data_IF_555797384679
#
_entry.id   IF_555797384679
#
_cell.length_a   1.000
_cell.length_b   1.000
_cell.length_c   1.000
_cell.angle_alpha   90.00
_cell.angle_beta   90.00
_cell.angle_gamma   90.00
#
_symmetry.space_group_name_H-M   'P 1'
#
loop_
_entity.id
_entity.type
_entity.pdbx_description
1 polymer ?
#
# COMPACT_ATOMS: atom_id res chain seq x y z
N UNK A 1 54.65 2.78 -7.75
CA UNK A 1 53.70 3.58 -7.32
C UNK A 1 52.82 2.93 -6.52
N UNK A 2 52.67 3.00 -5.51
CA UNK A 2 51.64 2.00 -4.61
C UNK A 2 50.19 2.86 -3.86
N UNK A 3 49.55 2.68 -5.54
CA UNK A 3 47.87 3.12 -4.87
C UNK A 3 47.48 2.37 -3.94
N UNK A 4 47.13 2.72 -2.88
CA UNK A 4 46.44 2.75 -1.90
C UNK A 4 45.26 2.45 -2.06
N UNK A 5 44.38 1.04 -1.88
CA UNK A 5 43.33 1.18 -1.59
C UNK A 5 42.90 1.24 -0.42
N UNK A 6 42.14 2.85 -0.52
CA UNK A 6 40.98 3.13 0.70
C UNK A 6 40.09 2.11 1.03
N UNK A 7 40.07 1.49 2.15
CA UNK A 7 38.90 0.56 2.22
C UNK A 7 38.10 1.71 2.51
N UNK A 8 37.07 1.89 2.25
CA UNK A 8 35.70 2.33 2.79
C UNK A 8 35.46 1.50 3.58
N UNK A 9 34.64 1.86 4.52
CA UNK A 9 33.80 1.12 5.72
C UNK A 9 32.61 0.67 5.04
N UNK A 10 32.35 -0.41 4.69
CA UNK A 10 30.92 -1.30 4.55
C UNK A 10 30.06 -0.69 5.84
N UNK A 11 28.60 0.03 4.87
CA UNK A 11 27.61 0.41 6.00
C UNK A 11 26.93 -0.19 5.91
N UNK A 12 26.60 -0.52 7.69
CA UNK A 12 25.52 -2.23 7.69
C UNK A 12 23.85 -1.68 7.31
N UNK A 13 23.77 -1.55 6.16
CA UNK A 13 22.64 -1.34 5.70
C UNK A 13 22.21 -2.03 4.68
N UNK A 14 22.30 -4.04 4.97
CA UNK A 14 21.88 -4.65 4.09
C UNK A 14 22.31 -6.29 4.92
N UNK A 15 21.86 -6.49 5.91
CA UNK A 15 21.65 -7.80 6.25
C UNK A 15 20.56 -9.04 6.06
N UNK A 16 19.30 -8.40 5.78
CA UNK A 16 18.30 -9.16 5.15
C UNK A 16 18.44 -10.15 4.08
N UNK A 17 18.95 -9.61 3.01
CA UNK A 17 19.26 -10.19 1.48
C UNK A 17 20.17 -11.52 1.74
N UNK A 18 21.60 -10.86 2.21
CA UNK A 18 22.56 -11.50 2.43
C UNK A 18 22.25 -13.01 3.02
N UNK A 19 21.92 -13.38 3.66
CA UNK A 19 21.81 -14.51 4.83
C UNK A 19 20.41 -15.56 4.27
N UNK A 20 19.51 -14.92 3.33
CA UNK A 20 18.70 -16.07 2.44
C UNK A 20 19.65 -16.42 1.40
N UNK A 21 20.09 -15.46 0.66
CA UNK A 21 20.69 -16.16 -0.79
C UNK A 21 21.68 -17.20 -0.41
N UNK A 22 22.15 -17.42 0.56
CA UNK A 22 23.26 -18.67 1.34
C UNK A 22 22.14 -20.16 1.44
N UNK A 23 21.23 -20.14 1.84
CA UNK A 23 20.41 -21.47 2.06
C UNK A 23 19.77 -22.58 0.82
N UNK A 24 19.31 -21.40 -0.39
CA UNK A 24 18.82 -21.79 -1.78
C UNK A 24 20.04 -22.24 -2.78
N UNK A 25 21.07 -21.85 -2.68
CA UNK A 25 22.49 -22.26 -3.47
C UNK A 25 22.22 -23.97 -3.72
N UNK A 26 21.83 -24.71 -3.42
CA UNK A 26 21.41 -26.06 -3.99
C UNK A 26 21.03 -26.49 -4.92
N UNK A 27 20.42 -25.17 -5.76
CA UNK A 27 19.36 -25.34 -7.09
C UNK A 27 19.51 -24.31 -7.70
N UNK A 28 20.93 -23.51 -8.27
CA UNK A 28 21.44 -22.65 -8.76
C UNK A 28 20.88 -22.13 -10.07
N UNK A 29 20.93 -23.36 -10.80
CA UNK A 29 20.71 -23.39 -12.49
C UNK A 29 19.20 -22.88 -12.84
N UNK A 30 18.08 -24.31 -12.15
CA UNK A 30 16.97 -23.53 -12.22
C UNK A 30 16.17 -22.28 -12.00
N UNK A 31 16.75 -21.78 -10.51
CA UNK A 31 16.60 -20.37 -9.97
C UNK A 31 16.88 -19.59 -10.43
N UNK A 32 17.86 -19.49 -11.19
CA UNK A 32 18.35 -18.71 -12.43
C UNK A 32 17.66 -18.03 -13.74
N UNK A 33 17.76 -19.13 -14.24
CA UNK A 33 16.44 -18.99 -15.63
C UNK A 33 14.92 -18.58 -15.08
N UNK A 34 14.67 -19.05 -14.35
CA UNK A 34 12.98 -18.41 -13.41
C UNK A 34 13.43 -17.43 -13.31
N UNK A 35 13.98 -16.77 -12.49
CA UNK A 35 14.54 -15.28 -12.02
C UNK A 35 14.34 -14.85 -13.79
N UNK A 36 15.48 -14.62 -14.40
CA UNK A 36 15.81 -14.00 -15.29
C UNK A 36 14.39 -13.97 -16.94
N UNK A 37 13.55 -15.09 -16.57
CA UNK A 37 11.96 -15.16 -17.19
C UNK A 37 11.03 -14.26 -16.35
N UNK A 38 11.06 -14.29 -15.39
CA UNK A 38 9.73 -13.41 -14.67
C UNK A 38 9.66 -11.51 -14.69
N UNK A 39 11.46 -11.37 -15.55
CA UNK A 39 11.32 -10.09 -15.77
C UNK A 39 11.14 -9.43 -16.86
N UNK A 40 11.00 -7.91 -17.12
CA UNK A 40 10.49 -7.74 -18.17
C UNK A 40 11.65 -6.69 -19.03
N UNK A 41 12.71 -6.82 -18.61
CA UNK A 41 14.08 -6.60 -18.67
C UNK A 41 14.89 -7.06 -18.02
N UNK A 42 15.43 -8.49 -18.40
CA UNK A 42 16.59 -9.68 -17.67
C UNK A 42 17.95 -8.60 -18.00
N UNK A 43 18.59 -7.79 -18.59
CA UNK A 43 19.82 -7.39 -18.51
C UNK A 43 20.17 -6.49 -17.52
N UNK A 44 19.16 -6.14 -16.64
CA UNK A 44 19.35 -5.12 -15.41
C UNK A 44 20.04 -5.60 -14.84
N UNK A 45 20.59 -4.85 -13.97
CA UNK A 45 20.90 -5.62 -12.64
C UNK A 45 19.90 -5.11 -11.05
N UNK A 46 19.74 -7.19 -10.63
CA UNK A 46 19.10 -6.92 -9.22
C UNK A 46 19.43 -5.71 -8.28
N UNK A 47 20.33 -5.70 -7.97
CA UNK A 47 21.25 -4.61 -7.23
C UNK A 47 22.08 -3.39 -7.97
N UNK A 48 21.10 -2.00 -7.83
CA UNK A 48 22.15 -0.86 -8.16
C UNK A 48 23.13 -0.58 -7.98
N UNK A 49 24.54 -0.42 -8.46
CA UNK A 49 25.96 0.32 -8.27
C UNK A 49 25.41 1.92 -8.34
N UNK A 50 26.52 2.25 -7.16
CA UNK A 50 27.28 1.91 -6.25
C UNK A 50 26.68 1.80 -5.07
N UNK A 51 25.58 2.26 -4.54
CA UNK A 51 24.89 2.57 -3.19
C UNK A 51 24.38 0.94 -3.01
N UNK A 52 24.37 -0.07 -3.66
CA UNK A 52 23.21 -1.21 -3.47
C UNK A 52 22.00 -1.19 -3.23
N UNK A 53 21.71 -0.26 -4.04
CA UNK A 53 20.16 -0.41 -3.85
C UNK A 53 19.00 -1.78 -4.64
N UNK A 54 18.26 -2.15 -3.66
CA UNK A 54 17.84 -3.27 -4.16
C UNK A 54 16.67 -2.88 -5.14
N UNK A 55 16.83 -3.44 -6.44
CA UNK A 55 15.98 -3.32 -7.81
C UNK A 55 14.38 -3.89 -7.24
N UNK A 56 13.35 -3.45 -7.63
CA UNK A 56 12.12 -3.85 -6.84
C UNK A 56 11.77 -5.41 -7.31
N UNK A 57 12.45 -6.02 -8.20
CA UNK A 57 12.52 -7.38 -9.17
C UNK A 57 13.11 -8.83 -7.65
N UNK A 58 14.19 -7.92 -7.08
CA UNK A 58 14.55 -8.48 -6.07
C UNK A 58 13.68 -8.12 -4.77
N UNK A 59 13.35 -7.29 -4.53
CA UNK A 59 12.43 -7.12 -3.48
C UNK A 59 11.16 -8.08 -3.43
N UNK A 60 10.53 -8.00 -4.71
CA UNK A 60 9.52 -9.14 -4.84
C UNK A 60 9.63 -10.82 -4.82
N UNK A 61 10.59 -10.84 -5.20
CA UNK A 61 11.27 -11.97 -5.65
C UNK A 61 11.76 -12.85 -3.94
N UNK A 62 12.05 -11.54 -2.85
CA UNK A 62 11.98 -11.68 -1.28
C UNK A 62 10.77 -11.87 -0.68
N UNK A 63 9.78 -11.60 -1.23
CA UNK A 63 7.81 -11.59 -0.78
C UNK A 63 7.12 -12.41 -1.44
N UNK A 64 7.00 -12.44 -2.76
CA UNK A 64 6.72 -13.78 -3.53
C UNK A 64 7.41 -14.55 -4.06
N UNK A 65 8.57 -14.89 -3.82
CA UNK A 65 9.33 -15.98 -4.62
C UNK A 65 8.80 -15.72 -6.71
N UNK A 66 8.75 -14.48 -6.82
CA UNK A 66 8.83 -13.57 -8.20
C UNK A 66 9.75 -12.95 -8.02
N UNK A 67 10.65 -12.92 -9.49
CA UNK A 67 11.03 -11.38 -9.85
C UNK A 67 10.80 -10.20 -10.64
N UNK A 68 9.38 -10.10 -10.53
CA UNK A 68 8.39 -9.65 -11.00
C UNK A 68 9.09 -8.27 -11.17
N UNK A 69 9.02 -7.29 -12.18
CA UNK A 69 9.57 -5.37 -11.87
C UNK A 69 8.68 -4.61 -10.82
N UNK A 70 6.94 -5.27 -10.95
CA UNK A 70 5.70 -4.47 -10.76
C UNK A 70 5.31 -4.86 -9.36
N UNK A 71 4.55 -3.37 -9.01
CA UNK A 71 3.84 -3.91 -7.48
C UNK A 71 2.45 -4.27 -7.70
N UNK A 72 1.69 -3.84 -8.54
CA UNK A 72 -0.01 -4.23 -8.73
C UNK A 72 -0.06 -5.86 -9.26
N UNK A 73 -1.04 -6.14 -8.90
CA UNK A 73 -1.99 -7.50 -8.91
C UNK A 73 -2.02 -7.83 -11.03
N UNK A 74 -1.30 -8.95 -11.24
CA UNK A 74 -1.57 -9.60 -12.35
C UNK A 74 -0.79 -9.14 -13.65
N UNK A 75 -1.15 -9.13 -14.90
CA UNK A 75 -0.22 -9.01 -15.93
C UNK A 75 -1.34 -7.82 -16.40
N UNK A 76 -0.65 -6.62 -16.98
CA UNK A 76 -1.50 -5.64 -17.48
C UNK A 76 -1.00 -5.50 -18.87
N UNK A 77 -1.94 -5.10 -19.95
CA UNK A 77 -1.69 -4.93 -21.31
C UNK A 77 -1.80 -3.42 -21.40
N UNK A 78 -0.70 -2.59 -21.39
CA UNK A 78 -0.41 -1.78 -22.32
C UNK A 78 -0.27 -1.68 -24.08
N UNK A 79 -1.49 -1.44 -24.63
CA UNK A 79 -1.59 -1.24 -26.20
C UNK A 79 -0.31 -2.60 -27.21
N UNK A 80 -0.22 -3.72 -26.29
CA UNK A 80 0.41 -4.97 -27.20
C UNK A 80 1.47 -5.18 -26.22
N UNK A 81 1.66 -4.62 -25.17
CA UNK A 81 2.82 -4.55 -24.03
C UNK A 81 2.45 -5.10 -22.71
N UNK A 82 2.96 -6.44 -22.89
CA UNK A 82 2.40 -7.20 -21.07
C UNK A 82 3.65 -6.72 -20.16
N UNK A 83 2.97 -6.07 -19.19
CA UNK A 83 3.92 -5.81 -17.99
C UNK A 83 3.17 -7.16 -17.16
N UNK A 84 4.94 -7.50 -16.52
CA UNK A 84 4.27 -8.22 -15.41
C UNK A 84 4.40 -7.87 -13.66
N UNK A 85 2.83 -8.41 -13.45
CA UNK A 85 3.01 -7.96 -11.56
C UNK A 85 2.70 -9.20 -11.04
N UNK A 86 2.36 -9.28 -9.77
CA UNK A 86 2.40 -9.76 -8.35
C UNK A 86 0.90 -10.73 -8.87
N UNK A 87 1.12 -12.15 -8.98
CA UNK A 87 0.21 -13.07 -9.33
C UNK A 87 -0.49 -14.08 -8.42
N UNK A 88 -0.01 -13.44 -7.10
CA UNK A 88 0.04 -14.14 -5.48
C UNK A 88 -0.17 -13.64 -4.48
N UNK A 89 -0.87 -14.07 -3.56
CA UNK A 89 -0.94 -13.50 -2.64
C UNK A 89 0.12 -13.71 -1.39
N UNK A 90 0.77 -13.22 -0.65
CA UNK A 90 1.91 -13.05 0.00
C UNK A 90 2.15 -13.30 1.48
N UNK A 91 2.65 -13.54 2.46
CA UNK A 91 2.78 -13.53 3.47
C UNK A 91 3.51 -12.70 4.19
N UNK A 92 3.91 -11.96 3.58
CA UNK A 92 4.68 -10.32 4.09
C UNK A 92 4.13 -9.79 3.31
N UNK A 93 3.73 -8.38 3.19
CA UNK A 93 3.08 -7.42 2.68
C UNK A 93 4.13 -7.02 2.35
N UNK A 94 3.68 -5.72 1.36
CA UNK A 94 4.38 -4.58 0.53
C UNK A 94 3.53 -2.71 0.75
N UNK A 95 4.31 -1.84 1.26
CA UNK A 95 3.62 -0.91 1.12
C UNK A 95 4.97 -0.11 0.96
N UNK A 96 4.63 0.94 -0.25
CA UNK A 96 5.87 2.15 -0.41
C UNK A 96 4.98 3.30 -0.68
N UNK A 97 6.06 4.55 0.21
CA UNK A 97 5.78 5.87 0.05
C UNK A 97 5.30 6.78 -1.44
N UNK A 98 6.31 5.28 -2.57
CA UNK A 98 5.93 6.19 -4.06
C UNK A 98 4.32 5.62 -4.15
N UNK A 99 3.40 5.42 -3.64
CA UNK A 99 2.36 5.16 -3.55
C UNK A 99 1.56 6.81 -3.40
N UNK A 100 2.04 6.36 -2.21
CA UNK A 100 1.07 8.06 -1.85
C UNK A 100 1.77 9.09 -2.34
N UNK A 101 2.76 8.94 -3.23
CA UNK A 101 2.99 10.62 -4.64
C UNK A 101 2.14 10.41 -5.73
N UNK A 102 1.42 8.94 -5.97
CA UNK A 102 0.90 8.64 -6.69
C UNK A 102 1.60 8.18 -7.59
N UNK A 103 2.87 8.01 -7.83
CA UNK A 103 3.94 7.39 -8.98
C UNK A 103 3.95 6.02 -9.17
N UNK A 104 3.21 5.07 -8.10
CA UNK A 104 3.07 3.92 -8.59
C UNK A 104 1.57 3.66 -7.90
N UNK A 105 1.11 2.27 -8.24
CA UNK A 105 -0.26 1.53 -7.33
C UNK A 105 0.23 0.24 -6.98
N UNK A 106 0.07 -0.45 -5.81
CA UNK A 106 0.25 -1.23 -4.88
C UNK A 106 -0.81 -2.18 -5.34
N UNK A 107 -0.82 -3.51 -5.58
CA UNK A 107 -1.88 -3.84 -5.88
C UNK A 107 -2.38 -4.76 -4.18
N UNK A 108 -3.61 -5.18 -4.52
CA UNK A 108 -4.24 -6.09 -3.72
C UNK A 108 -3.22 -7.23 -2.79
N UNK A 109 -2.76 -8.04 -3.83
CA UNK A 109 -1.62 -9.03 -3.33
C UNK A 109 -0.40 -8.88 -1.98
N UNK A 110 0.13 -7.65 -2.49
CA UNK A 110 0.93 -6.90 -1.44
C UNK A 110 0.43 -6.44 -0.34
N UNK A 111 -0.82 -5.60 -0.33
CA UNK A 111 -1.38 -5.27 0.55
C UNK A 111 -2.29 -5.82 1.59
N UNK A 112 -2.68 -6.79 1.24
CA UNK A 112 -3.55 -7.64 2.34
C UNK A 112 -2.33 -9.33 2.19
N UNK A 113 -1.45 -9.05 3.15
CA UNK A 113 -0.49 -10.24 3.31
C UNK A 113 -1.41 -11.25 4.24
N UNK A 114 -0.95 -12.56 4.38
CA UNK A 114 -1.28 -13.21 5.52
C UNK A 114 -1.41 -13.07 6.95
N UNK A 115 0.07 -12.80 6.46
CA UNK A 115 0.20 -11.79 8.36
C UNK A 115 0.50 -10.76 8.25
N UNK A 116 -0.04 -9.39 9.27
CA UNK A 116 0.19 -8.61 9.32
C UNK A 116 1.08 -7.50 9.54
N UNK A 117 2.19 -7.90 8.55
CA UNK A 117 3.42 -7.69 8.68
C UNK A 117 3.52 -6.98 6.92
N UNK A 118 4.43 -6.02 6.85
CA UNK A 118 4.88 -5.00 5.93
C UNK A 118 6.36 -4.70 5.93
N UNK A 119 6.79 -4.69 4.73
CA UNK A 119 8.13 -4.05 4.31
C UNK A 119 7.39 -2.95 3.56
N UNK A 120 8.05 -1.89 4.73
CA UNK A 120 7.71 -0.11 3.93
C UNK A 120 9.62 0.20 3.13
N UNK A 121 9.12 0.70 2.30
CA UNK A 121 9.93 0.81 0.79
C UNK A 121 9.87 2.48 0.92
N UNK A 122 10.46 3.22 1.23
CA UNK A 122 10.76 4.84 0.84
C UNK A 122 12.03 5.05 -0.24
N UNK A 123 12.75 5.97 -0.50
CA UNK A 123 13.49 6.47 -1.37
C UNK A 123 14.82 5.69 -1.16
N UNK A 124 14.94 5.60 -0.11
CA UNK A 124 16.36 5.26 0.51
C UNK A 124 16.66 3.97 1.31
N UNK A 125 15.33 3.76 2.24
CA UNK A 125 15.40 2.62 3.09
C UNK A 125 13.95 1.97 3.31
N UNK A 126 14.12 0.53 3.96
CA UNK A 126 13.06 -0.41 4.14
C UNK A 126 12.51 -0.12 5.89
N UNK A 127 11.88 -0.32 5.97
CA UNK A 127 11.00 -0.61 7.68
C UNK A 127 9.88 -1.54 7.59
N UNK A 128 9.87 -1.65 9.05
CA UNK A 128 9.03 -2.86 8.83
C UNK A 128 7.34 -2.55 9.61
N UNK A 129 6.19 -2.38 9.14
CA UNK A 129 5.21 -2.31 9.88
C UNK A 129 4.51 -3.41 10.29
N UNK A 130 4.07 -3.86 11.25
CA UNK A 130 3.39 -4.89 11.66
C UNK A 130 2.11 -4.76 12.56
N UNK A 131 0.95 -5.51 12.54
CA UNK A 131 0.29 -5.89 13.86
C UNK A 131 0.75 -6.77 14.74
N UNK A 132 0.06 -6.87 15.94
CA UNK A 132 -0.29 -8.38 16.47
C UNK A 132 -1.41 -8.93 16.39
N UNK A 133 -2.43 -8.63 15.87
CA UNK A 133 -3.56 -9.24 15.23
C UNK A 133 -3.97 -9.17 14.11
N UNK A 134 -4.47 -10.53 13.27
CA UNK A 134 -4.74 -10.61 11.86
C UNK A 134 -6.27 -9.73 12.38
N UNK A 135 -7.05 -9.42 12.43
CA UNK A 135 -8.33 -8.84 12.49
C UNK A 135 -8.15 -7.22 12.42
N UNK A 136 -7.04 -6.42 12.27
CA UNK A 136 -6.82 -5.25 11.51
C UNK A 136 -6.70 -5.50 9.82
N UNK A 137 -6.70 -6.35 9.42
CA UNK A 137 -6.78 -6.62 7.91
C UNK A 137 -8.10 -7.16 7.32
N UNK A 138 -9.39 -7.33 8.44
CA UNK A 138 -10.55 -8.21 7.95
C UNK A 138 -11.11 -6.94 7.63
N UNK A 139 -11.60 -7.16 6.36
CA UNK A 139 -12.60 -6.38 5.16
C UNK A 139 -13.95 -6.77 5.40
N UNK A 140 -15.16 -6.02 5.86
CA UNK A 140 -16.46 -5.76 5.49
C UNK A 140 -16.66 -6.46 3.62
N UNK A 141 -17.99 -7.57 3.58
CA UNK A 141 -18.11 -7.85 2.34
C UNK A 141 -18.37 -6.85 1.34
N UNK A 142 -18.52 -5.51 1.73
CA UNK A 142 -18.91 -4.53 0.88
C UNK A 142 -17.22 -3.87 0.48
N UNK A 143 -16.46 -3.72 1.30
CA UNK A 143 -15.35 -3.36 1.19
C UNK A 143 -14.47 -4.24 0.56
N UNK A 144 -14.44 -5.64 0.49
CA UNK A 144 -13.92 -6.81 -0.56
C UNK A 144 -14.88 -7.01 -1.82
N UNK A 145 -16.64 -6.58 -1.68
CA UNK A 145 -16.69 -6.23 -3.04
C UNK A 145 -16.66 -5.24 -4.44
N UNK A 146 -16.32 -3.77 -3.44
CA UNK A 146 -15.37 -2.88 -3.92
C UNK A 146 -13.92 -2.91 -4.43
N UNK A 147 -13.19 -3.42 -3.34
CA UNK A 147 -12.02 -4.14 -4.03
C UNK A 147 -11.28 -5.09 -5.63
N UNK A 148 -12.65 -6.43 -5.21
CA UNK A 148 -13.18 -6.52 -6.45
C UNK A 148 -13.43 -6.07 -7.97
N UNK A 149 -14.59 -5.32 -7.58
CA UNK A 149 -15.38 -4.45 -9.05
C UNK A 149 -13.88 -3.25 -9.15
N UNK A 150 -12.71 -2.92 -8.27
CA UNK A 150 -11.57 -2.29 -8.60
C UNK A 150 -10.46 -2.93 -9.40
N UNK A 151 -9.96 -4.19 -8.75
CA UNK A 151 -9.21 -5.03 -9.39
C UNK A 151 -9.89 -5.33 -10.88
N UNK A 152 -11.11 -5.44 -10.99
CA UNK A 152 -11.64 -5.96 -12.56
C UNK A 152 -11.49 -4.99 -13.52
N UNK A 153 -11.86 -3.61 -12.74
CA UNK A 153 -11.71 -2.55 -14.00
C UNK A 153 -10.14 -2.28 -14.43
N UNK A 154 -9.42 -2.32 -13.18
CA UNK A 154 -7.82 -1.98 -13.25
C UNK A 154 -7.16 -3.13 -13.99
N UNK A 155 -7.57 -4.26 -14.42
CA UNK A 155 -7.00 -5.66 -15.18
C UNK A 155 -8.05 -4.95 -16.70
N UNK A 156 -8.67 -4.50 -16.79
CA UNK A 156 -9.36 -4.12 -18.05
C UNK A 156 -8.66 -2.21 -18.48
N UNK A 157 -7.70 -1.62 -17.26
CA UNK A 157 -7.79 -0.39 -17.93
C UNK A 157 -6.14 -0.56 -18.66
N UNK A 158 -5.99 -0.41 -19.91
CA UNK A 158 -4.99 -0.19 -20.83
C UNK A 158 -4.53 0.79 -21.10
N UNK A 159 -4.95 1.88 -20.32
CA UNK A 159 -4.08 3.25 -20.20
C UNK A 159 -2.97 3.45 -18.97
N UNK A 160 -2.35 2.33 -18.45
CA UNK A 160 -1.55 2.22 -17.32
C UNK A 160 -2.02 3.04 -16.14
N UNK A 161 -2.92 2.78 -15.77
CA UNK A 161 -3.97 3.40 -14.77
C UNK A 161 -4.39 4.87 -14.81
N UNK A 162 -4.51 5.35 -16.27
CA UNK A 162 -5.45 6.44 -16.52
C UNK A 162 -6.77 6.49 -15.96
N UNK A 163 -7.46 5.56 -15.64
CA UNK A 163 -8.62 5.00 -15.06
C UNK A 163 -9.68 5.18 -15.86
N UNK A 164 -9.66 4.44 -16.94
CA UNK A 164 -10.89 4.19 -18.23
C UNK A 164 -10.74 3.26 -18.71
N UNK A 165 -11.99 2.37 -19.01
CA UNK A 165 -12.10 1.16 -19.85
C UNK A 165 -13.30 1.44 -20.81
N UNK A 166 -12.94 0.51 -21.78
CA UNK A 166 -13.94 0.11 -22.90
C UNK A 166 -15.59 0.20 -22.56
N UNK A 167 -16.35 0.03 -23.33
CA UNK A 167 -17.72 -0.25 -23.04
C UNK A 167 -17.94 -1.66 -22.88
N UNK A 168 -17.36 -2.64 -23.78
CA UNK A 168 -17.20 -3.69 -23.76
C UNK A 168 -16.89 -4.46 -22.76
N UNK A 169 -15.38 -3.78 -22.14
CA UNK A 169 -14.85 -3.93 -21.19
C UNK A 169 -15.39 -4.52 -19.76
N UNK A 170 -16.69 -2.94 -19.80
CA UNK A 170 -17.32 -2.89 -18.63
C UNK A 170 -18.67 -4.05 -18.43
N UNK A 171 -19.01 -4.08 -19.94
CA UNK A 171 -20.10 -5.61 -19.79
C UNK A 171 -19.61 -7.03 -19.07
N UNK A 172 -18.32 -6.84 -19.64
CA UNK A 172 -17.45 -8.13 -18.87
C UNK A 172 -17.21 -8.23 -17.74
N UNK A 173 -17.17 -7.08 -17.26
CA UNK A 173 -16.87 -6.98 -15.46
C UNK A 173 -18.15 -6.66 -14.69
N UNK A 174 -19.33 -6.06 -15.16
CA UNK A 174 -20.68 -6.35 -14.54
C UNK A 174 -21.47 -8.20 -15.07
N UNK A 175 -20.67 -8.64 -15.81
CA UNK A 175 -21.09 -10.11 -16.18
C UNK A 175 -20.47 -10.74 -14.85
N UNK A 176 -19.12 -10.94 -14.83
CA UNK A 176 -18.25 -11.86 -14.10
C UNK A 176 -18.64 -11.40 -12.46
N UNK A 177 -18.85 -10.04 -12.09
CA UNK A 177 -19.49 -9.88 -10.83
C UNK A 177 -20.65 -9.86 -10.49
N UNK A 178 -21.72 -10.39 -11.10
CA UNK A 178 -23.06 -10.44 -11.37
C UNK A 178 -23.45 -9.31 -11.21
N UNK A 179 -23.21 -8.20 -11.50
CA UNK A 179 -23.58 -6.39 -10.96
C UNK A 179 -25.00 -6.86 -11.98
N UNK A 180 -26.22 -6.46 -11.91
CA UNK A 180 -27.60 -6.12 -12.28
C UNK A 180 -27.76 -4.47 -12.48
N UNK A 181 -26.99 -3.72 -13.59
CA UNK A 181 -27.12 -2.82 -13.35
C UNK A 181 -28.51 -2.19 -14.41
N UNK A 182 -28.94 -1.12 -14.08
CA UNK A 182 -30.05 -0.96 -15.20
C UNK A 182 -29.49 -0.17 -16.06
N UNK A 183 -30.85 -0.68 -17.27
CA UNK A 183 -30.33 -0.17 -18.83
C UNK A 183 -30.13 1.36 -18.71
N UNK A 184 -30.98 2.13 -17.86
CA UNK A 184 -30.71 3.62 -18.46
C UNK A 184 -29.39 4.09 -17.94
N UNK A 185 -28.61 3.16 -17.16
CA UNK A 185 -27.36 3.86 -16.26
C UNK A 185 -26.18 3.38 -17.35
N UNK A 186 -26.52 2.04 -17.35
CA UNK A 186 -25.61 1.53 -18.46
C UNK A 186 -25.57 2.07 -19.75
N UNK A 187 -26.44 2.70 -20.51
CA UNK A 187 -26.23 3.61 -21.36
C UNK A 187 -25.61 4.62 -21.51
N UNK A 188 -25.92 5.35 -20.14
CA UNK A 188 -25.28 6.60 -19.91
C UNK A 188 -23.90 6.73 -19.74
N UNK A 189 -23.61 5.42 -19.12
CA UNK A 189 -22.16 5.02 -18.86
C UNK A 189 -21.16 4.68 -20.33
N UNK A 190 -22.01 3.70 -21.31
CA UNK A 190 -21.47 3.68 -22.70
C UNK A 190 -22.17 4.93 -23.41
N UNK A 191 -22.05 6.01 -23.62
CA UNK A 191 -22.40 6.93 -23.92
C UNK A 191 -21.82 7.49 -24.41
N UNK A 192 -20.48 7.46 -24.30
CA UNK A 192 -18.66 7.91 -24.95
C UNK A 192 -17.80 6.20 -25.04
N UNK A 193 -16.94 6.40 -26.08
CA UNK A 193 -16.30 5.24 -26.28
C UNK A 193 -15.58 4.83 -25.18
N UNK A 194 -15.77 5.45 -24.02
CA UNK A 194 -14.32 5.03 -22.70
C UNK A 194 -15.38 5.48 -21.48
N UNK A 195 -14.94 4.70 -20.67
CA UNK A 195 -15.82 4.25 -19.40
C UNK A 195 -15.07 4.83 -18.18
N UNK A 196 -15.07 6.02 -17.64
CA UNK A 196 -14.18 6.57 -16.26
C UNK A 196 -14.72 5.52 -15.09
N UNK A 197 -13.38 5.28 -14.44
CA UNK A 197 -13.91 4.54 -13.23
C UNK A 197 -14.93 5.48 -11.98
N UNK A 198 -14.85 6.69 -12.23
CA UNK A 198 -15.49 7.50 -10.84
C UNK A 198 -17.27 7.45 -11.46
N UNK A 199 -17.30 7.71 -12.75
CA UNK A 199 -17.98 7.65 -13.34
C UNK A 199 -19.41 6.28 -13.34
N UNK A 200 -17.98 4.86 -13.28
CA UNK A 200 -18.67 3.66 -12.92
C UNK A 200 -18.55 3.64 -11.25
N UNK A 201 -18.20 4.34 -11.02
CA UNK A 201 -18.51 4.25 -8.97
C UNK A 201 -19.94 4.80 -8.70
N UNK A 202 -20.30 6.37 -9.14
CA UNK A 202 -21.24 6.67 -8.41
C UNK A 202 -22.63 6.29 -9.51
N UNK A 203 -22.68 5.14 -10.47
CA UNK A 203 -23.43 4.27 -10.96
C UNK A 203 -23.44 3.49 -9.69
N UNK A 204 -22.71 2.87 -9.34
CA UNK A 204 -22.90 1.49 -8.69
C UNK A 204 -23.50 1.76 -6.93
N UNK A 205 -22.99 2.69 -6.66
CA UNK A 205 -23.61 3.48 -5.50
C UNK A 205 -24.99 3.86 -5.22
N UNK A 206 -25.83 3.94 -6.91
CA UNK A 206 -27.05 3.58 -6.77
C UNK A 206 -27.71 2.30 -7.15
N UNK A 207 -26.69 1.63 -7.30
CA UNK A 207 -27.58 0.33 -7.62
C UNK A 207 -27.25 -0.66 -6.44
N UNK A 208 -28.73 -1.10 -6.00
CA UNK A 208 -29.05 -2.11 -5.14
C UNK A 208 -28.09 -3.54 -4.54
N UNK A 209 -27.64 -3.37 -3.42
CA UNK A 209 -26.24 -4.79 -3.29
C UNK A 209 -26.85 -6.00 -3.39
N UNK A 210 -28.96 -6.31 -3.43
CA UNK A 210 -29.23 -7.58 -4.19
C UNK A 210 -29.04 -7.73 -5.48
N UNK A 211 -28.20 -6.56 -5.87
CA UNK A 211 -28.28 -6.50 -7.81
C UNK A 211 -27.58 -6.51 -7.89
N UNK A 212 -26.03 -6.65 -7.13
CA UNK A 212 -24.45 -6.65 -7.01
C UNK A 212 -24.02 -5.11 -6.91
N UNK A 213 -24.97 -4.09 -6.47
CA UNK A 213 -24.21 -2.55 -6.40
C UNK A 213 -23.70 -2.53 -4.96
N UNK A 214 -23.39 -1.18 -4.77
CA UNK A 214 -23.05 -0.65 -3.70
C UNK A 214 -23.81 0.48 -2.85
N UNK A 215 -25.22 0.88 -3.03
CA UNK A 215 -25.79 1.46 -2.77
C UNK A 215 -26.30 0.96 -1.03
N UNK A 216 -26.03 1.78 -0.07
CA UNK A 216 -26.14 1.10 1.39
C UNK A 216 -26.97 2.20 1.89
N UNK A 217 -28.06 1.08 2.74
CA UNK A 217 -29.32 1.69 3.37
C UNK A 217 -28.48 1.71 4.98
N UNK A 218 -27.19 2.57 4.97
CA UNK A 218 -26.55 3.48 6.49
C UNK A 218 -26.75 2.15 7.26
N UNK A 219 -25.93 0.97 6.86
CA UNK A 219 -25.03 0.37 8.13
C UNK A 219 -24.31 1.08 8.53
N UNK A 220 -24.04 2.00 9.81
CA UNK A 220 -23.39 2.60 10.76
C UNK A 220 -22.25 2.00 11.14
N UNK A 221 -21.23 1.15 10.30
CA UNK A 221 -19.93 0.96 10.71
C UNK A 221 -19.70 1.67 11.62
N UNK A 222 -18.89 1.75 12.88
CA UNK A 222 -18.24 1.84 13.94
C UNK A 222 -16.44 2.50 13.53
N UNK A 223 -16.24 3.87 13.75
CA UNK A 223 -14.75 3.84 13.26
C UNK A 223 -14.11 2.22 13.70
N UNK A 224 -12.80 1.77 13.01
CA UNK A 224 -12.23 1.19 13.02
C UNK A 224 -10.85 1.45 13.65
N UNK A 225 -10.81 1.29 15.10
CA UNK A 225 -9.45 1.53 15.51
C UNK A 225 -8.99 0.12 15.98
N UNK A 226 -7.55 0.05 16.01
CA UNK A 226 -6.19 -0.54 16.22
C UNK A 226 -5.24 -0.44 16.55
N UNK A 227 -3.78 -0.96 16.41
CA UNK A 227 -2.43 -0.48 16.96
C UNK A 227 -1.62 -1.32 15.69
N UNK A 228 -0.55 -0.41 15.39
CA UNK A 228 0.39 -1.21 14.46
C UNK A 228 1.49 -0.77 15.16
N UNK A 229 2.85 -1.31 14.88
CA UNK A 229 4.44 -1.26 15.29
C UNK A 229 5.49 -0.97 14.32
N UNK A 230 5.49 0.43 14.06
CA UNK A 230 6.94 0.35 13.12
C UNK A 230 8.41 0.11 13.58
N UNK A 231 9.26 -0.88 12.91
CA UNK A 231 10.44 -1.18 13.35
C UNK A 231 10.89 0.48 12.04
N UNK A 232 12.19 0.82 12.46
CA UNK A 232 12.22 1.86 11.63
C UNK A 232 13.69 0.97 10.75
N UNK A 233 14.59 0.71 12.03
CA UNK A 233 15.85 -0.40 11.63
C UNK A 233 16.99 0.79 11.36
N UNK A 234 16.79 1.50 11.41
CA UNK A 234 17.72 2.90 11.56
C UNK A 234 18.67 3.14 12.07
N UNK A 235 20.20 2.67 11.86
CA UNK A 235 21.14 2.73 12.67
C UNK A 235 22.14 4.01 12.16
N UNK A 236 22.13 5.35 13.03
CA UNK A 236 23.13 6.19 12.21
C UNK A 236 23.92 6.84 13.71
N UNK A 237 25.37 6.67 12.99
CA UNK A 237 26.48 7.17 14.34
C UNK A 237 26.63 8.30 13.66
N UNK A 238 26.23 9.72 14.12
CA UNK A 238 26.49 11.02 13.13
C UNK A 238 27.34 11.70 14.31
N UNK A 239 28.62 11.74 14.29
CA UNK A 239 30.06 12.30 15.33
C UNK A 239 29.59 14.11 14.55
N UNK A 240 29.09 14.79 15.66
CA UNK A 240 29.04 16.30 15.58
C UNK A 240 30.29 16.66 16.54
N UNK A 241 30.94 17.44 15.88
CA UNK A 241 31.53 18.78 17.44
C UNK A 241 32.17 17.96 18.61
N UNK A 242 32.63 16.80 18.58
CA UNK A 242 32.99 16.17 19.88
C UNK A 242 32.21 15.02 20.75
N UNK A 243 30.99 15.59 20.27
CA UNK A 243 29.81 14.10 20.88
C UNK A 243 29.43 13.27 19.87
N UNK A 244 29.17 11.76 19.85
CA UNK A 244 28.98 10.41 19.41
C UNK A 244 27.40 10.37 19.39
N UNK A 245 26.64 11.30 18.42
CA UNK A 245 25.09 10.49 19.05
C UNK A 245 25.12 9.29 17.76
N UNK A 246 24.51 8.14 18.94
CA UNK A 246 24.48 6.81 18.07
C UNK A 246 23.14 6.86 18.15
N UNK A 247 22.22 6.84 16.74
CA UNK A 247 20.81 6.87 16.39
C UNK A 247 20.50 4.81 16.21
N UNK A 248 19.75 4.81 17.52
CA UNK A 248 19.38 3.27 17.73
C UNK A 248 17.97 2.71 16.73
N UNK A 249 18.21 1.84 15.89
CA UNK A 249 16.85 0.95 15.99
C UNK A 249 15.33 1.78 16.64
N UNK A 250 14.09 1.89 16.22
CA UNK A 250 13.34 2.20 17.32
C UNK A 250 12.18 1.50 16.53
N UNK A 251 11.62 0.70 18.12
CA UNK A 251 9.81 0.40 17.53
C UNK A 251 9.14 1.47 18.06
N UNK A 252 8.39 2.23 17.40
CA UNK A 252 7.15 3.20 17.37
C UNK A 252 5.72 2.51 17.31
N UNK A 253 5.11 2.60 18.20
CA UNK A 253 3.55 1.88 18.52
C UNK A 253 2.58 3.28 17.76
N UNK A 254 1.80 3.08 17.11
CA UNK A 254 1.39 3.99 16.28
C UNK A 254 -0.64 3.31 15.99
N UNK A 255 -1.30 4.05 16.96
CA UNK A 255 -2.55 4.05 17.39
C UNK A 255 -3.08 4.72 16.12
N UNK A 256 -3.85 3.62 15.34
CA UNK A 256 -4.24 3.90 13.90
C UNK A 256 -6.12 3.99 13.69
N UNK A 257 -6.88 5.12 13.35
CA UNK A 257 -8.33 5.34 13.49
C UNK A 257 -8.92 5.12 12.34
N UNK A 258 -9.66 4.33 11.49
CA UNK A 258 -9.85 4.28 10.31
C UNK A 258 -11.69 4.85 10.00
N UNK A 259 -12.42 5.49 9.56
CA UNK A 259 -13.76 5.75 9.46
C UNK A 259 -14.07 5.23 8.38
N UNK A 260 -15.18 4.78 8.71
CA UNK A 260 -15.69 4.51 7.29
C UNK A 260 -15.51 4.67 6.18
N UNK A 261 -15.50 4.03 5.14
CA UNK A 261 -14.75 4.54 3.65
C UNK A 261 -15.57 5.83 3.36
N UNK A 262 -17.44 5.37 3.45
CA UNK A 262 -18.66 5.93 3.18
C UNK A 262 -18.99 7.26 4.01
N UNK A 263 -18.09 7.75 5.36
CA UNK A 263 -17.92 8.71 5.92
C UNK A 263 -18.11 9.98 5.19
N UNK A 264 -18.91 11.08 5.21
CA UNK A 264 -19.40 12.39 4.00
C UNK A 264 -18.09 12.94 4.45
N UNK A 265 -17.13 14.06 3.90
CA UNK A 265 -16.46 14.84 4.06
C UNK A 265 -16.35 15.75 4.99
N UNK A 266 -18.08 16.05 4.78
CA UNK A 266 -18.57 17.27 5.77
C UNK A 266 -18.35 16.97 7.30
N UNK A 267 -19.12 15.54 7.28
CA UNK A 267 -18.44 14.63 8.60
C UNK A 267 -17.28 14.80 9.25
N UNK A 268 -16.69 14.37 8.36
CA UNK A 268 -14.87 14.64 8.98
C UNK A 268 -14.65 15.90 9.48
N UNK A 269 -14.70 16.93 8.02
CA UNK A 269 -14.29 18.24 8.71
C UNK A 269 -14.95 18.71 9.73
N UNK A 270 -16.53 18.72 9.92
CA UNK A 270 -16.89 18.80 11.19
C UNK A 270 -16.65 17.88 12.62
N UNK A 271 -16.01 17.13 12.55
CA UNK A 271 -15.36 16.37 13.54
C UNK A 271 -13.86 16.91 13.79
N UNK A 272 -13.03 17.37 12.85
CA UNK A 272 -11.77 18.05 12.86
C UNK A 272 -12.23 19.50 13.37
N UNK A 273 -13.14 20.05 13.19
CA UNK A 273 -13.52 21.35 13.73
C UNK A 273 -13.80 21.37 15.32
N UNK A 274 -14.42 20.01 15.43
CA UNK A 274 -14.95 19.80 17.02
C UNK A 274 -13.81 19.80 17.49
N UNK A 275 -12.61 18.74 17.16
CA UNK A 275 -11.67 19.14 17.79
C UNK A 275 -10.35 20.32 18.06
N UNK A 276 -10.74 21.06 16.97
CA UNK A 276 -9.68 22.24 17.16
C UNK A 276 -11.04 23.24 18.32
N UNK A 277 -12.24 23.18 18.31
CA UNK A 277 -12.62 24.15 19.05
C UNK A 277 -12.86 23.80 20.29
N UNK A 278 -12.52 22.67 20.97
CA UNK A 278 -12.54 22.19 22.09
C UNK A 278 -11.25 22.57 23.22
N UNK A 279 -10.30 22.76 22.51
CA UNK A 279 -9.12 23.38 22.49
C UNK A 279 -9.42 24.55 23.84
N UNK A 280 -10.64 25.34 23.72
CA UNK A 280 -10.92 26.72 24.14
C UNK A 280 -11.48 26.58 25.14
N UNK A 281 -12.11 25.89 25.79
CA UNK A 281 -12.69 25.81 27.18
C UNK A 281 -12.09 25.07 28.34
N UNK A 282 -11.83 25.28 29.49
CA UNK A 282 -11.84 24.62 30.82
C UNK A 282 -13.40 24.17 31.22
N UNK A 283 -14.49 23.48 31.74
CA UNK A 283 -15.02 23.09 32.39
C UNK A 283 -15.58 21.88 32.70
N UNK A 284 -15.56 21.20 33.84
CA UNK A 284 -15.56 19.70 33.73
C UNK A 284 -16.67 19.01 33.43
N UNK A 285 -17.26 17.66 33.16
CA UNK A 285 -18.27 17.09 33.26
C UNK A 285 -18.64 15.86 32.07
N UNK A 286 -17.69 15.18 31.70
CA UNK A 286 -18.17 13.70 31.50
C UNK A 286 -17.20 12.70 30.76
N UNK A 287 -16.34 11.70 31.18
CA UNK A 287 -15.38 10.83 31.29
C UNK A 287 -15.93 10.27 29.91
N UNK A 288 -16.11 11.72 28.76
CA UNK A 288 -15.21 10.89 27.07
C UNK A 288 -13.83 11.30 27.28
N UNK A 289 -12.86 10.55 26.99
CA UNK A 289 -11.56 10.90 26.17
C UNK A 289 -11.63 11.81 25.36
N UNK A 290 -11.35 12.83 25.67
CA UNK A 290 -11.25 14.04 24.21
C UNK A 290 -10.03 13.10 23.23
N UNK A 291 -10.57 12.94 21.77
CA UNK A 291 -9.91 12.57 21.07
C UNK A 291 -8.63 13.10 20.87
N UNK A 292 -7.35 12.45 20.48
CA UNK A 292 -6.29 13.16 20.15
C UNK A 292 -5.97 13.93 19.24
N UNK A 293 -5.64 15.33 18.62
CA UNK A 293 -5.41 15.57 17.54
C UNK A 293 -4.24 14.89 16.62
N UNK A 294 -4.61 14.25 15.48
CA UNK A 294 -4.22 13.35 14.67
C UNK A 294 -2.88 13.48 13.83
N UNK A 295 -1.75 13.14 14.31
CA UNK A 295 -0.89 13.62 13.94
C UNK A 295 0.25 13.05 12.45
N UNK A 296 0.86 13.73 12.11
CA UNK A 296 0.81 13.33 10.36
C UNK A 296 3.06 13.30 10.58
N UNK A 297 3.10 12.30 9.73
CA UNK A 297 4.55 11.53 9.33
C UNK A 297 4.98 10.92 8.14
N UNK A 298 5.64 10.47 7.21
CA UNK A 298 5.65 10.02 5.80
C UNK A 298 4.73 8.84 5.93
N UNK A 299 5.69 7.89 7.13
CA UNK A 299 4.57 6.76 7.59
C UNK A 299 3.21 6.42 7.64
N UNK A 300 2.34 7.57 8.07
CA UNK A 300 1.08 7.56 7.85
C UNK A 300 0.72 7.68 6.27
N UNK A 301 1.85 8.02 5.82
CA UNK A 301 0.60 8.51 4.22
C UNK A 301 0.89 7.08 3.34
N UNK A 302 1.96 6.06 3.90
CA UNK A 302 2.26 4.57 3.54
C UNK A 302 0.95 4.26 4.12
N UNK A 303 0.37 3.98 5.25
CA UNK A 303 -1.01 3.34 5.97
C UNK A 303 -1.94 4.06 5.30
N UNK A 304 -2.24 5.38 4.78
CA UNK A 304 -3.52 5.78 4.12
C UNK A 304 -3.59 4.80 2.72
N UNK A 305 -2.06 4.51 2.37
CA UNK A 305 -2.36 3.51 1.02
C UNK A 305 -3.38 2.30 1.42
N UNK A 306 -3.27 1.85 2.40
CA UNK A 306 -3.93 0.12 2.87
C UNK A 306 -5.10 0.55 3.78
N UNK A 307 -4.87 1.76 4.33
CA UNK A 307 -6.20 2.20 5.36
C UNK A 307 -6.75 3.64 4.79
N UNK A 308 -7.32 4.02 3.99
CA UNK A 308 -8.17 5.17 2.97
C UNK A 308 -8.39 6.26 4.59
N UNK A 309 -7.86 6.94 4.16
CA UNK A 309 -8.31 8.21 5.09
C UNK A 309 -7.74 7.96 7.14
N UNK A 310 -6.99 7.07 7.53
CA UNK A 310 -6.33 6.53 8.50
C UNK A 310 -6.08 7.84 9.05
N UNK A 311 -6.77 7.83 10.47
CA UNK A 311 -5.71 9.08 11.11
C UNK A 311 -4.68 8.07 12.02
N UNK A 312 -3.52 8.97 12.40
CA UNK A 312 -2.78 8.07 13.54
C UNK A 312 -1.94 9.13 13.96
N UNK A 313 -1.83 8.09 15.45
CA UNK A 313 -1.43 8.77 16.82
C UNK A 313 -0.29 8.26 17.34
N UNK A 314 1.01 8.81 17.88
CA UNK A 314 1.97 7.83 18.63
C UNK A 314 2.45 9.19 19.64
N UNK A 315 3.51 8.41 21.04
CA UNK A 315 3.85 8.45 21.91
C UNK A 315 5.53 9.35 21.90
N UNK A 316 6.11 9.93 21.53
CA UNK A 316 7.64 10.78 21.87
C UNK A 316 8.18 10.52 20.10
N UNK A 317 8.77 10.60 19.72
CA UNK A 317 9.71 10.64 18.32
C UNK A 317 9.05 10.52 17.38
N UNK A 318 8.85 11.29 16.31
CA UNK A 318 7.69 10.43 14.74
C UNK A 318 8.46 9.61 14.56
N UNK A 319 7.61 8.07 13.65
CA UNK A 319 8.31 6.81 13.53
C UNK A 319 9.21 7.66 11.79
N UNK A 320 10.37 7.55 11.50
CA UNK A 320 11.08 7.81 10.41
C UNK A 320 11.11 6.65 9.72
N UNK A 321 10.79 7.01 8.03
CA UNK A 321 11.21 6.10 7.15
C UNK A 321 12.40 5.92 6.23
N UNK A 322 13.18 7.69 6.73
CA UNK A 322 14.19 8.06 5.83
C UNK A 322 15.42 8.13 7.00
#
# INVERSE_FOLDING_TARGET
MIVTRIRQPMVPYMYIPQLWLLTVSNHGVIFQDLVHLDRDDPDQPLVTLPFGHASQEIVNLLLCGQAVPNVFDNNMDLGGVCMKGISTSVEVGFLTYFESLNLCHVGRNLKCPKWPIWVIGSDSHYSILFALDTSVQDETQIEDHESRIRQAFDAQDQSGGGGFISPEALQQILFDLKIDMPQDMLNNLCSSDIVIWNELWQALLQVDKTKGGLKDSAAVLGKRQFEVYHFNGIAKTVASSGDVTQQRPRLTKVRVSVPPKWTPDTALVEEYKAMRSDGTQGSAGSGALVPEPAQHAQLVDCIRTRWQRATCNWTGDAPSIV
#
